data_IF_549097767452
#
_entry.id   IF_549097767452
#
_cell.length_a   1.000
_cell.length_b   1.000
_cell.length_c   1.000
_cell.angle_alpha   90.00
_cell.angle_beta   90.00
_cell.angle_gamma   90.00
#
_symmetry.space_group_name_H-M   'P 1'
#
loop_
_entity.id
_entity.type
_entity.pdbx_description
1 polymer ?
#
# COMPACT_ATOMS: atom_id res chain seq x y z
N UNK A 1 -12.60 7.58 -46.35
CA UNK A 1 -12.39 8.48 -45.87
C UNK A 1 -13.52 8.72 -44.55
N UNK A 2 -14.73 7.57 -44.47
CA UNK A 2 -16.17 8.20 -44.33
C UNK A 2 -16.33 7.46 -42.96
N UNK A 3 -15.74 6.12 -42.49
CA UNK A 3 -16.28 5.25 -41.24
C UNK A 3 -15.93 6.52 -39.75
N UNK A 4 -15.58 7.62 -40.29
CA UNK A 4 -14.68 8.13 -38.85
C UNK A 4 -16.35 9.63 -38.52
N UNK A 5 -17.22 9.67 -39.30
CA UNK A 5 -18.05 10.52 -39.29
C UNK A 5 -19.33 9.90 -39.05
N UNK A 6 -19.57 8.22 -38.92
CA UNK A 6 -20.70 7.49 -38.80
C UNK A 6 -20.47 7.28 -37.14
N UNK A 7 -19.64 7.11 -36.20
CA UNK A 7 -19.39 7.38 -35.23
C UNK A 7 -19.60 8.75 -34.26
N UNK A 8 -19.58 9.65 -35.05
CA UNK A 8 -19.66 11.06 -34.49
C UNK A 8 -21.30 11.42 -34.37
N UNK A 9 -22.01 10.31 -35.00
CA UNK A 9 -23.95 11.25 -35.12
C UNK A 9 -24.92 9.92 -34.45
N UNK A 10 -23.88 8.76 -33.42
CA UNK A 10 -24.47 8.01 -32.71
C UNK A 10 -24.93 8.46 -30.92
N UNK A 11 -26.43 8.65 -31.07
CA UNK A 11 -26.27 9.07 -29.86
C UNK A 11 -26.35 8.16 -28.30
N UNK A 12 -26.10 7.10 -28.82
CA UNK A 12 -25.20 6.33 -27.83
C UNK A 12 -23.46 6.41 -27.62
N UNK A 13 -22.86 7.13 -28.48
CA UNK A 13 -21.68 7.00 -28.15
C UNK A 13 -21.84 8.49 -26.68
N UNK A 14 -22.18 9.08 -26.28
CA UNK A 14 -22.48 9.39 -24.83
C UNK A 14 -22.37 8.53 -23.74
N UNK A 15 -22.99 7.24 -23.93
CA UNK A 15 -23.12 6.43 -23.23
C UNK A 15 -21.68 5.25 -22.58
N UNK A 16 -21.27 5.19 -24.28
CA UNK A 16 -19.75 4.50 -24.46
C UNK A 16 -18.20 5.26 -23.60
N UNK A 17 -18.70 6.39 -23.82
CA UNK A 17 -18.09 7.54 -22.96
C UNK A 17 -18.38 7.55 -21.34
N UNK A 18 -19.40 7.11 -21.10
CA UNK A 18 -19.33 6.86 -19.55
C UNK A 18 -18.90 5.17 -18.84
N UNK A 19 -19.32 4.57 -20.01
CA UNK A 19 -18.86 3.23 -19.18
C UNK A 19 -17.45 3.38 -20.03
N UNK A 20 -16.88 3.73 -20.63
CA UNK A 20 -14.98 3.53 -20.63
C UNK A 20 -14.57 4.60 -19.34
N UNK A 21 -14.83 5.83 -18.67
CA UNK A 21 -14.89 6.42 -17.25
C UNK A 21 -14.82 5.35 -16.41
N UNK A 22 -16.39 4.51 -16.38
CA UNK A 22 -16.25 3.68 -15.08
C UNK A 22 -15.28 2.79 -15.27
N UNK A 23 -15.43 2.36 -16.52
CA UNK A 23 -14.11 0.77 -16.99
C UNK A 23 -12.79 1.33 -16.71
N UNK A 24 -12.41 2.81 -16.82
CA UNK A 24 -10.94 3.10 -16.33
C UNK A 24 -10.50 3.18 -15.08
N UNK A 25 -11.73 2.72 -14.24
CA UNK A 25 -11.27 3.13 -12.90
C UNK A 25 -10.55 1.76 -11.97
N UNK A 26 -10.24 0.93 -12.33
CA UNK A 26 -9.32 -0.08 -12.26
C UNK A 26 -7.75 0.90 -11.36
N UNK A 27 -8.00 1.45 -10.45
CA UNK A 27 -6.98 1.92 -9.32
C UNK A 27 -6.67 0.53 -8.69
N UNK A 28 -5.63 -0.24 -8.85
CA UNK A 28 -5.42 -1.42 -8.16
C UNK A 28 -5.60 -1.38 -6.88
N UNK A 29 -6.60 -2.52 -6.63
CA UNK A 29 -6.69 -2.31 -5.26
C UNK A 29 -6.19 -1.92 -4.18
N UNK A 30 -5.28 -0.80 -3.56
CA UNK A 30 -4.45 0.17 -3.37
C UNK A 30 -4.09 -1.09 -1.56
N UNK A 31 -2.51 -1.89 -2.22
CA UNK A 31 -2.37 -2.73 -1.21
C UNK A 31 -2.35 -2.22 0.42
N UNK A 32 -2.93 -3.37 1.41
CA UNK A 32 -2.98 -2.51 2.31
C UNK A 32 -1.76 -1.86 3.08
N UNK A 33 -1.81 -0.95 3.93
CA UNK A 33 -1.04 0.12 4.26
C UNK A 33 0.00 -1.45 5.21
N UNK A 34 0.84 -1.28 4.97
CA UNK A 34 2.19 -2.03 5.67
C UNK A 34 2.27 -1.67 7.13
N UNK A 35 2.10 -2.28 8.35
CA UNK A 35 2.08 -1.90 9.43
C UNK A 35 3.51 -1.09 10.10
N UNK A 36 3.48 -0.45 10.36
CA UNK A 36 4.78 0.63 11.16
C UNK A 36 5.97 -0.56 11.37
N UNK A 37 6.65 -0.80 10.97
CA UNK A 37 7.98 -1.44 12.07
C UNK A 37 8.64 -1.26 13.38
N UNK A 38 8.89 0.31 12.95
CA UNK A 38 9.26 0.65 14.20
C UNK A 38 8.88 0.24 15.78
N UNK A 39 7.77 0.14 15.99
CA UNK A 39 7.42 -0.98 17.81
C UNK A 39 8.40 -1.85 18.13
N UNK A 40 8.72 -2.41 16.84
CA UNK A 40 9.05 -4.09 16.92
C UNK A 40 10.96 -3.95 17.08
N UNK A 41 11.39 -2.52 15.98
CA UNK A 41 12.81 -1.85 16.41
C UNK A 41 12.84 -1.88 17.98
N UNK A 42 12.12 -1.22 18.32
CA UNK A 42 12.36 -0.65 19.70
C UNK A 42 12.27 -1.48 20.78
N UNK A 43 11.10 -2.60 20.53
CA UNK A 43 10.81 -3.55 21.50
C UNK A 43 12.41 -4.50 21.32
N UNK A 44 12.65 -4.78 20.61
CA UNK A 44 13.72 -5.79 19.90
C UNK A 44 15.16 -5.06 20.86
N UNK A 45 15.26 -3.93 20.70
CA UNK A 45 16.62 -2.62 21.39
C UNK A 45 16.42 -2.96 22.85
N UNK A 46 15.08 -2.94 23.08
CA UNK A 46 15.10 -2.99 24.52
C UNK A 46 15.51 -4.32 24.92
N UNK A 47 15.29 -5.37 24.79
CA UNK A 47 15.06 -6.46 24.88
C UNK A 47 16.80 -7.00 24.94
N UNK A 48 17.70 -6.52 23.86
CA UNK A 48 19.09 -6.60 23.81
C UNK A 48 19.57 -5.82 25.11
N UNK A 49 19.28 -4.74 25.48
CA UNK A 49 19.76 -4.02 26.08
C UNK A 49 19.78 -4.32 28.12
N UNK A 50 18.01 -4.99 28.23
CA UNK A 50 17.83 -5.82 29.26
C UNK A 50 18.86 -6.92 29.72
N UNK A 51 18.92 -7.24 28.68
CA UNK A 51 19.85 -8.77 28.40
C UNK A 51 21.02 -8.60 29.22
N UNK A 52 21.65 -7.36 27.78
CA UNK A 52 23.45 -6.71 28.62
C UNK A 52 23.14 -6.45 30.49
N UNK A 53 22.83 -6.04 30.62
CA UNK A 53 22.59 -5.20 31.86
C UNK A 53 22.04 -6.51 33.39
N UNK A 54 21.18 -7.71 32.88
CA UNK A 54 21.28 -8.80 33.45
C UNK A 54 22.87 -8.99 33.48
N UNK A 55 23.45 -9.95 32.35
CA UNK A 55 24.63 -10.18 32.04
C UNK A 55 25.90 -9.70 32.94
N UNK A 56 25.96 -8.34 32.96
CA UNK A 56 26.68 -7.42 33.52
C UNK A 56 26.48 -7.58 34.61
N UNK A 57 25.30 -7.43 35.26
CA UNK A 57 24.90 -8.03 37.03
C UNK A 57 25.62 -9.33 37.61
N UNK A 58 25.25 -9.74 37.26
CA UNK A 58 25.47 -11.53 37.59
C UNK A 58 26.91 -11.62 37.30
N UNK A 59 27.30 -10.79 36.16
CA UNK A 59 29.11 -11.16 36.12
C UNK A 59 30.04 -10.38 37.39
N UNK A 60 29.19 -8.92 37.98
CA UNK A 60 29.68 -8.41 38.69
C UNK A 60 29.29 -8.70 39.86
N UNK A 61 28.69 -9.62 40.42
CA UNK A 61 28.16 -10.27 41.69
C UNK A 61 28.17 -11.76 41.95
N UNK A 62 29.22 -12.32 41.16
CA UNK A 62 29.02 -14.02 40.97
C UNK A 62 30.33 -14.29 41.55
#
# INVERSE_FOLDING_TARGET
MSQHNEEQNDPASSTMMFRKFVDTNDEPPAAPPKPPITPYILAAVGVVVAIGIVVVVVMTWS
#
